data_IF_418378074381
#
_entry.id   IF_418378074381
#
_cell.length_a   1.000
_cell.length_b   1.000
_cell.length_c   1.000
_cell.angle_alpha   90.00
_cell.angle_beta   90.00
_cell.angle_gamma   90.00
#
_symmetry.space_group_name_H-M   'P 1'
#
loop_
_entity.id
_entity.type
_entity.pdbx_description
1 polymer ?
#
# COMPACT_ATOMS: atom_id res chain seq x y z
N UNK A 1 4.17 -17.13 -23.35
CA UNK A 1 3.19 -16.41 -22.63
C UNK A 1 3.36 -16.45 -21.17
N UNK A 2 3.63 -15.33 -20.61
CA UNK A 2 3.75 -14.80 -19.33
C UNK A 2 2.58 -15.56 -18.54
N UNK A 3 2.51 -16.30 -17.69
CA UNK A 3 1.06 -17.00 -17.27
C UNK A 3 0.08 -16.00 -16.82
N UNK A 4 0.29 -14.43 -16.45
CA UNK A 4 -0.03 -13.74 -15.90
C UNK A 4 -0.89 -12.79 -17.00
N UNK A 5 -1.53 -13.21 -17.35
CA UNK A 5 -2.70 -12.28 -18.71
C UNK A 5 -3.73 -11.71 -17.84
N UNK A 6 -4.50 -11.12 -18.95
CA UNK A 6 -6.11 -10.15 -18.29
C UNK A 6 -6.57 -11.35 -18.45
N UNK A 7 -7.49 -11.81 -17.15
CA UNK A 7 -8.42 -12.52 -17.34
C UNK A 7 -10.17 -11.98 -17.01
N UNK A 8 -10.90 -12.65 -18.23
CA UNK A 8 -12.13 -11.85 -18.05
C UNK A 8 -13.22 -13.04 -17.89
N UNK A 9 -13.98 -12.61 -16.52
CA UNK A 9 -14.84 -14.01 -15.88
C UNK A 9 -16.09 -13.11 -15.59
N UNK A 10 -16.98 -14.27 -15.65
CA UNK A 10 -18.77 -13.73 -15.30
C UNK A 10 -18.84 -12.80 -14.72
N UNK A 11 -17.96 -12.20 -13.04
CA UNK A 11 -18.39 -11.43 -12.57
C UNK A 11 -17.25 -10.48 -12.40
N UNK A 12 -15.83 -10.45 -13.30
CA UNK A 12 -14.95 -9.00 -13.62
C UNK A 12 -14.39 -9.16 -14.40
N UNK A 13 -13.30 -8.61 -14.02
CA UNK A 13 -11.71 -8.56 -14.59
C UNK A 13 -10.82 -8.60 -14.08
N UNK A 14 -9.55 -9.40 -14.04
CA UNK A 14 -8.35 -9.90 -13.15
C UNK A 14 -7.11 -9.96 -13.90
N UNK A 15 -6.35 -8.94 -13.70
CA UNK A 15 -4.77 -9.27 -13.65
C UNK A 15 -3.74 -10.04 -12.87
N UNK A 16 -3.34 -11.19 -12.76
CA UNK A 16 -2.33 -11.80 -12.40
C UNK A 16 -2.72 -13.15 -11.54
N UNK A 17 -2.20 -13.88 -10.67
CA UNK A 17 -2.56 -14.85 -9.86
C UNK A 17 -2.91 -14.81 -8.76
N UNK A 18 -4.03 -15.38 -8.42
CA UNK A 18 -5.02 -15.22 -7.31
C UNK A 18 -3.82 -15.55 -6.04
N UNK A 19 -3.36 -16.67 -6.16
CA UNK A 19 -2.34 -17.24 -4.95
C UNK A 19 -0.86 -16.48 -4.71
N UNK A 20 -1.14 -15.84 -5.85
CA UNK A 20 0.48 -14.88 -5.18
C UNK A 20 0.57 -13.17 -6.04
N UNK A 21 -0.04 -12.47 -6.80
CA UNK A 21 -0.36 -11.17 -7.03
C UNK A 21 -1.26 -11.31 -8.04
N UNK A 22 -2.69 -10.52 -7.46
CA UNK A 22 -3.36 -9.81 -8.34
C UNK A 22 -3.99 -8.30 -7.95
N UNK A 23 -4.73 -7.72 -9.23
CA UNK A 23 -5.41 -7.16 -9.12
C UNK A 23 -7.09 -7.42 -9.78
N UNK A 24 -7.97 -7.31 -9.04
CA UNK A 24 -9.30 -7.71 -9.43
C UNK A 24 -10.55 -6.49 -9.54
N UNK A 25 -10.83 -6.11 -10.39
CA UNK A 25 -12.22 -5.60 -10.56
C UNK A 25 -13.62 -6.48 -10.50
N UNK A 26 -14.58 -6.18 -9.93
CA UNK A 26 -16.22 -6.90 -10.06
C UNK A 26 -16.84 -5.86 -10.42
N UNK A 27 -17.97 -6.91 -11.00
CA UNK A 27 -19.06 -5.70 -11.74
C UNK A 27 -19.89 -4.88 -10.67
N UNK A 28 -19.87 -5.09 -9.46
CA UNK A 28 -20.46 -4.32 -8.63
C UNK A 28 -19.40 -3.33 -7.94
N UNK A 29 -18.58 -3.37 -8.62
CA UNK A 29 -17.48 -1.94 -8.39
C UNK A 29 -16.03 -2.20 -7.17
N UNK A 30 -16.61 -3.53 -6.44
CA UNK A 30 -15.51 -3.50 -5.84
C UNK A 30 -14.06 -3.71 -6.63
N UNK A 31 -12.96 -3.41 -5.97
CA UNK A 31 -11.68 -3.18 -7.12
C UNK A 31 -10.86 -3.55 -5.62
N UNK A 32 -10.08 -4.67 -5.51
CA UNK A 32 -8.99 -5.64 -4.89
C UNK A 32 -7.31 -5.60 -5.42
N UNK A 33 -6.70 -4.55 -4.52
CA UNK A 33 -5.32 -5.99 -4.75
C UNK A 33 -4.34 -6.54 -3.80
N UNK A 34 -4.21 -7.05 -4.03
CA UNK A 34 -3.35 -7.72 -3.27
C UNK A 34 -1.73 -8.60 -3.77
N UNK A 35 -0.71 -8.35 -2.96
CA UNK A 35 0.59 -9.02 -3.37
C UNK A 35 1.28 -9.62 -1.91
N UNK A 36 2.22 -10.36 -2.10
CA UNK A 36 2.65 -11.20 -0.72
C UNK A 36 3.69 -9.89 -0.30
N UNK A 37 4.14 -9.87 1.16
CA UNK A 37 5.25 -9.47 1.45
C UNK A 37 6.41 -10.03 1.31
N UNK A 38 7.21 -10.16 0.56
CA UNK A 38 8.30 -10.61 -0.04
C UNK A 38 9.44 -10.06 -0.13
N UNK A 39 10.59 -10.53 -0.74
CA UNK A 39 11.83 -9.85 -0.26
C UNK A 39 12.28 -8.50 -1.53
N UNK A 40 11.00 -8.66 -2.17
CA UNK A 40 10.62 -7.48 -2.95
C UNK A 40 10.27 -6.17 -2.16
N UNK A 41 9.75 -6.84 -1.04
CA UNK A 41 8.95 -5.01 -0.53
C UNK A 41 10.02 -4.75 0.99
N UNK A 42 11.32 -5.43 0.74
CA UNK A 42 12.20 -4.96 1.62
C UNK A 42 13.69 -4.59 1.14
N UNK A 43 14.13 -3.44 1.65
CA UNK A 43 15.41 -3.35 0.85
C UNK A 43 16.94 -3.51 0.95
N UNK A 44 17.10 -4.43 0.16
CA UNK A 44 18.64 -5.14 0.46
C UNK A 44 18.75 -5.73 1.31
N UNK A 45 17.61 -6.67 1.93
CA UNK A 45 18.09 -7.35 3.18
C UNK A 45 18.11 -8.87 2.38
N UNK A 46 19.32 -9.63 2.83
CA UNK A 46 19.30 -10.96 2.01
C UNK A 46 18.10 -11.54 2.84
N UNK A 47 18.25 -13.18 2.28
CA UNK A 47 16.72 -13.88 2.65
C UNK A 47 17.20 -14.42 4.09
N UNK A 48 18.47 -13.96 5.02
CA UNK A 48 18.58 -14.47 6.22
C UNK A 48 17.90 -13.83 6.82
N UNK A 49 18.54 -12.48 6.78
CA UNK A 49 18.51 -10.98 7.29
C UNK A 49 16.91 -10.87 7.68
N UNK A 50 15.58 -10.97 6.34
CA UNK A 50 14.19 -11.08 6.27
C UNK A 50 13.87 -11.94 6.97
N UNK A 51 14.37 -13.08 7.11
CA UNK A 51 13.81 -14.77 7.76
C UNK A 51 13.73 -14.20 9.55
N UNK A 52 14.97 -12.99 10.02
CA UNK A 52 15.43 -12.80 11.07
C UNK A 52 14.59 -12.22 11.79
N UNK A 53 14.20 -10.85 10.64
CA UNK A 53 14.14 -9.16 10.84
C UNK A 53 13.84 -8.23 9.46
N UNK A 54 12.63 -9.00 9.14
CA UNK A 54 12.25 -8.37 7.84
C UNK A 54 11.61 -7.00 8.15
N UNK A 55 12.23 -6.25 7.03
CA UNK A 55 11.61 -4.49 7.44
C UNK A 55 11.22 -3.73 5.95
N UNK A 56 10.05 -3.45 6.24
CA UNK A 56 9.61 -2.78 5.56
C UNK A 56 10.01 -1.48 4.86
N UNK A 57 9.95 -2.03 3.15
CA UNK A 57 10.53 -0.35 2.60
C UNK A 57 9.63 0.39 2.21
N UNK A 58 9.91 1.46 2.68
CA UNK A 58 8.24 2.15 2.74
C UNK A 58 8.17 2.85 0.99
N UNK A 59 9.18 2.68 0.03
CA UNK A 59 8.23 2.75 -1.18
C UNK A 59 7.55 1.68 -1.67
N UNK A 60 7.64 0.69 -1.57
CA UNK A 60 6.15 -0.30 -2.13
C UNK A 60 5.15 -0.07 -1.57
N UNK A 61 5.24 0.16 0.32
CA UNK A 61 4.49 0.77 1.53
C UNK A 61 3.51 1.86 0.84
N UNK A 62 4.03 2.83 0.04
CA UNK A 62 3.34 4.20 -0.33
C UNK A 62 3.07 3.80 -1.62
N UNK A 63 3.83 3.32 -2.94
CA UNK A 63 3.69 3.30 -3.82
C UNK A 63 2.49 2.60 -4.41
N UNK A 64 2.37 1.45 -3.83
CA UNK A 64 0.70 0.57 -4.16
C UNK A 64 -0.60 1.01 -3.54
N UNK A 65 -0.43 1.76 -1.91
CA UNK A 65 -2.22 2.55 -1.92
C UNK A 65 -2.19 3.72 -3.05
N UNK A 66 -0.97 4.22 -3.44
CA UNK A 66 -1.11 5.72 -4.18
C UNK A 66 -1.44 5.53 -5.54
N UNK A 67 -0.91 4.60 -6.28
CA UNK A 67 -1.00 4.10 -7.44
C UNK A 67 -2.51 3.31 -7.41
N UNK A 68 -2.65 2.56 -6.82
CA UNK A 68 -3.94 1.54 -6.23
C UNK A 68 -4.75 2.95 -6.41
N UNK A 69 -5.36 3.72 -5.44
CA UNK A 69 -6.28 4.83 -5.92
C UNK A 69 -6.40 6.36 -6.60
N UNK A 70 -5.17 5.97 -7.30
CA UNK A 70 -4.94 6.96 -8.72
C UNK A 70 -5.48 5.98 -9.79
N UNK A 71 -5.59 5.01 -9.70
CA UNK A 71 -6.09 3.97 -10.86
C UNK A 71 -7.63 3.63 -10.27
N UNK A 72 -8.28 3.59 -9.12
CA UNK A 72 -9.86 3.06 -9.36
C UNK A 72 -10.10 5.04 -9.16
N UNK A 73 -9.86 5.66 -8.79
CA UNK A 73 -10.05 7.32 -9.30
C UNK A 73 -10.36 7.74 -10.64
N UNK A 74 -8.88 7.06 -11.56
CA UNK A 74 -9.32 7.19 -13.20
C UNK A 74 -10.71 6.22 -13.47
N UNK A 75 -10.93 4.92 -13.00
CA UNK A 75 -11.72 4.37 -13.85
C UNK A 75 -13.33 5.10 -12.97
N UNK A 76 -13.43 5.28 -11.46
CA UNK A 76 -14.48 5.80 -10.96
C UNK A 76 -15.12 7.27 -12.10
N UNK A 77 -14.17 8.20 -12.28
CA UNK A 77 -14.25 9.05 -13.30
C UNK A 77 -14.85 9.22 -14.35
N UNK A 78 -14.49 7.70 -15.19
CA UNK A 78 -15.22 7.46 -16.05
C UNK A 78 -16.69 6.67 -16.14
N UNK A 79 -17.04 6.19 -14.97
CA UNK A 79 -18.65 5.26 -14.88
C UNK A 79 -19.54 6.42 -14.13
N UNK A 80 -19.31 7.43 -13.74
CA UNK A 80 -20.14 8.49 -13.25
C UNK A 80 -20.48 7.72 -11.84
N UNK A 81 -19.63 7.08 -10.97
CA UNK A 81 -20.31 6.81 -9.68
C UNK A 81 -20.70 7.88 -8.81
N UNK A 82 -21.80 8.14 -8.10
CA UNK A 82 -22.33 9.17 -8.08
C UNK A 82 -21.96 8.25 -5.81
N UNK A 83 -22.46 7.16 -5.88
CA UNK A 83 -22.23 6.92 -4.52
C UNK A 83 -20.90 7.18 -3.61
N UNK A 84 -20.88 6.97 -2.29
CA UNK A 84 -19.82 6.94 -1.59
C UNK A 84 -18.91 5.65 -1.84
N UNK A 85 -17.64 5.48 -1.45
CA UNK A 85 -16.84 4.56 -1.72
C UNK A 85 -16.10 4.01 -0.22
N UNK A 86 -16.01 2.66 -0.05
CA UNK A 86 -15.57 2.12 1.46
C UNK A 86 -14.08 1.83 0.79
N UNK A 87 -13.38 2.53 1.30
CA UNK A 87 -11.56 1.77 0.95
C UNK A 87 -10.83 1.61 2.60
N UNK A 88 -10.15 0.48 2.29
CA UNK A 88 -9.62 -0.30 3.46
C UNK A 88 -8.09 -0.81 2.98
N UNK A 89 -7.07 -0.69 4.23
CA UNK A 89 -5.59 -0.92 3.54
C UNK A 89 -5.48 -1.90 4.91
N UNK A 90 -4.84 -3.24 4.36
CA UNK A 90 -4.44 -4.47 5.36
C UNK A 90 -2.68 -4.63 5.09
N UNK A 91 -2.28 -5.11 6.08
CA UNK A 91 -1.38 -5.83 6.19
C UNK A 91 -1.54 -7.05 7.17
N UNK A 92 -0.98 -8.28 6.60
CA UNK A 92 -0.89 -9.93 7.64
C UNK A 92 0.02 -10.17 7.74
N UNK A 93 -0.05 -11.02 8.87
CA UNK A 93 1.30 -12.18 9.63
C UNK A 93 2.46 -10.79 9.38
N UNK A 94 2.26 -9.61 10.06
CA UNK A 94 3.40 -9.01 9.91
C UNK A 94 4.46 -8.58 10.98
N UNK A 95 3.76 -9.48 12.21
CA UNK A 95 4.49 -9.48 13.93
C UNK A 95 5.88 -9.80 13.14
N UNK A 96 7.19 -8.64 13.62
CA UNK A 96 8.15 -8.90 13.97
C UNK A 96 8.78 -7.72 12.71
N UNK A 97 8.23 -7.45 11.81
CA UNK A 97 8.50 -6.82 11.04
C UNK A 97 9.02 -5.24 11.71
N UNK A 98 9.79 -4.18 11.04
CA UNK A 98 10.54 -3.06 11.18
C UNK A 98 9.49 -2.29 9.08
N UNK A 99 9.57 -0.95 10.13
CA UNK A 99 9.45 0.53 8.87
C UNK A 99 10.51 1.23 8.61
N UNK A 100 11.18 1.24 7.61
CA UNK A 100 11.94 2.10 7.33
C UNK A 100 11.69 3.76 7.16
N UNK A 101 12.21 5.05 7.79
CA UNK A 101 11.66 6.10 7.64
C UNK A 101 11.96 6.33 6.93
N UNK A 102 11.90 7.40 6.49
CA UNK A 102 12.39 8.99 5.29
C UNK A 102 12.88 7.94 3.58
N UNK A 103 13.24 8.61 2.79
CA UNK A 103 14.00 8.56 1.58
C UNK A 103 15.15 8.05 1.47
N UNK A 104 15.17 6.91 0.58
CA UNK A 104 16.72 6.51 0.86
C UNK A 104 17.78 7.77 0.34
N UNK A 105 19.07 7.43 1.20
CA UNK A 105 19.83 8.61 0.92
C UNK A 105 19.83 9.64 1.96
N UNK A 106 18.72 9.80 2.88
CA UNK A 106 18.95 10.77 3.50
C UNK A 106 19.34 10.40 4.85
N UNK A 107 19.92 11.48 5.90
CA UNK A 107 20.51 11.49 6.95
C UNK A 107 19.66 10.08 8.13
N UNK A 108 18.33 10.66 8.62
CA UNK A 108 17.28 9.15 9.11
C UNK A 108 17.10 7.81 8.03
N UNK A 109 17.37 7.57 7.04
CA UNK A 109 17.15 6.19 6.29
C UNK A 109 18.53 6.08 7.10
N UNK A 110 20.04 6.51 7.10
CA UNK A 110 20.87 6.03 6.87
C UNK A 110 21.32 5.35 8.35
N UNK A 111 20.64 6.27 9.49
CA UNK A 111 20.71 6.08 11.22
C UNK A 111 19.52 5.06 11.67
N UNK A 112 18.63 4.38 10.88
CA UNK A 112 17.98 3.37 10.74
C UNK A 112 17.21 4.33 12.26
N UNK A 113 16.78 5.08 12.79
CA UNK A 113 16.15 5.89 13.32
C UNK A 113 14.89 4.70 13.52
N UNK A 114 14.32 4.74 14.89
CA UNK A 114 13.92 3.55 15.44
C UNK A 114 12.44 3.46 15.40
N UNK A 115 12.35 3.03 14.38
CA UNK A 115 10.80 2.33 14.13
C UNK A 115 10.72 0.68 15.11
N UNK A 116 9.87 0.92 15.83
CA UNK A 116 9.33 0.01 16.98
C UNK A 116 9.15 -0.99 16.07
N UNK A 117 9.57 -2.77 16.38
CA UNK A 117 9.33 -3.44 16.01
C UNK A 117 7.62 -4.28 15.94
N UNK A 118 6.89 -4.09 15.33
CA UNK A 118 5.58 -4.09 15.20
C UNK A 118 5.16 -5.59 16.01
N UNK A 119 4.37 -5.55 17.04
CA UNK A 119 4.16 -6.60 17.85
C UNK A 119 3.11 -7.41 17.54
N UNK A 120 1.75 -6.77 17.03
CA UNK A 120 0.58 -7.61 16.55
C UNK A 120 0.68 -8.27 15.01
N UNK A 121 -0.37 -9.03 14.62
CA UNK A 121 -0.25 -10.08 13.67
C UNK A 121 -0.93 -9.34 12.39
N UNK A 122 -1.41 -8.13 12.74
CA UNK A 122 -2.36 -7.74 11.25
C UNK A 122 -2.23 -6.46 11.50
N UNK A 123 -1.93 -5.36 10.68
CA UNK A 123 -2.06 -4.03 10.64
C UNK A 123 -3.90 -3.98 9.50
N UNK A 124 -4.91 -3.86 10.34
CA UNK A 124 -6.01 -4.22 9.24
C UNK A 124 -6.61 -2.82 9.78
N UNK A 125 -6.92 -1.40 8.72
CA UNK A 125 -7.07 -0.08 8.81
C UNK A 125 -8.93 0.17 8.81
N UNK A 126 -9.09 0.58 9.81
CA UNK A 126 -10.87 1.19 9.76
C UNK A 126 -10.84 1.58 8.66
N UNK A 127 -12.43 1.00 7.78
CA UNK A 127 -12.81 1.41 6.64
C UNK A 127 -13.12 3.23 6.46
N UNK A 128 -12.58 3.69 5.38
CA UNK A 128 -12.51 4.94 5.12
C UNK A 128 -13.77 5.06 4.53
N UNK A 129 -14.83 6.13 4.74
CA UNK A 129 -15.69 6.26 3.86
C UNK A 129 -15.33 7.80 2.80
N UNK A 130 -15.22 7.68 1.73
CA UNK A 130 -14.69 8.56 0.34
C UNK A 130 -15.92 9.20 -0.32
N UNK A 131 -16.51 10.29 -0.89
CA UNK A 131 -17.13 10.55 -1.56
C UNK A 131 -16.32 10.07 -3.27
N UNK A 132 -17.11 9.97 -4.41
CA UNK A 132 -16.58 9.22 -5.54
C UNK A 132 -15.47 11.04 -5.75
N UNK A 133 -15.93 11.97 -6.00
CA UNK A 133 -14.73 12.87 -6.26
C UNK A 133 -13.60 12.89 -4.84
N UNK A 134 -12.36 12.19 -4.33
CA UNK A 134 -12.31 12.19 -3.73
C UNK A 134 -10.83 12.36 -4.16
N UNK A 135 -9.23 13.16 -3.36
CA UNK A 135 -8.27 12.94 -4.07
C UNK A 135 -7.65 11.86 -3.64
N UNK A 136 -7.36 11.36 -4.52
CA UNK A 136 -6.14 10.04 -4.27
C UNK A 136 -5.23 10.44 -3.20
N UNK A 137 -4.38 11.16 -3.75
CA UNK A 137 -2.94 11.12 -3.11
C UNK A 137 -3.29 11.60 -1.24
N UNK A 138 -4.26 12.19 -1.00
CA UNK A 138 -4.59 12.95 0.08
C UNK A 138 -5.09 11.39 0.80
N UNK A 139 -6.05 10.86 0.05
CA UNK A 139 -6.64 9.59 0.82
C UNK A 139 -5.49 8.63 1.11
N UNK A 140 -4.74 8.29 0.44
CA UNK A 140 -3.86 7.80 0.58
C UNK A 140 -2.66 7.94 1.84
N UNK A 141 -2.51 9.03 1.61
CA UNK A 141 -1.61 9.76 2.71
C UNK A 141 -1.91 9.33 3.77
N UNK A 142 -3.62 9.61 4.28
CA UNK A 142 -4.32 8.76 5.30
C UNK A 142 -4.28 7.77 6.15
N UNK A 143 -3.90 7.14 4.97
CA UNK A 143 -4.36 5.74 5.57
C UNK A 143 -2.61 5.23 5.04
N UNK A 144 -1.83 5.64 4.77
CA UNK A 144 -0.70 5.71 5.03
C UNK A 144 0.03 5.87 6.39
N UNK A 145 -0.62 7.47 6.99
CA UNK A 145 -0.37 7.79 8.21
C UNK A 145 -0.54 6.52 9.05
N UNK A 146 -1.50 5.90 9.27
CA UNK A 146 -2.03 5.62 10.01
C UNK A 146 -1.18 3.97 9.80
N UNK A 147 -0.48 3.38 8.71
CA UNK A 147 0.41 2.68 8.81
C UNK A 147 1.87 2.95 9.17
N UNK A 148 2.17 3.85 8.99
CA UNK A 148 3.58 4.40 9.85
C UNK A 148 3.42 4.57 11.46
N UNK A 149 1.97 5.52 12.04
CA UNK A 149 1.67 5.10 13.12
C UNK A 149 1.58 4.57 13.57
N UNK A 150 1.44 2.78 13.44
CA UNK A 150 1.36 1.50 14.05
C UNK A 150 2.59 1.24 14.25
N UNK A 151 3.78 1.49 13.35
CA UNK A 151 4.85 1.49 13.63
C UNK A 151 5.95 2.61 15.06
N UNK A 152 5.11 3.25 15.08
CA UNK A 152 5.65 4.43 16.06
C UNK A 152 6.33 5.31 15.47
N UNK A 153 6.23 5.47 13.81
CA UNK A 153 6.88 6.95 13.01
C UNK A 153 5.71 8.11 12.92
N UNK A 154 5.93 9.00 13.13
CA UNK A 154 4.77 10.44 12.97
C UNK A 154 4.90 10.25 11.41
N UNK A 155 4.03 11.10 11.06
CA UNK A 155 3.64 11.20 9.63
C UNK A 155 5.05 12.17 9.25
N UNK A 156 5.74 12.81 9.68
CA UNK A 156 6.92 13.66 8.93
C UNK A 156 7.99 13.04 8.63
N UNK A 157 8.07 11.71 8.50
CA UNK A 157 8.94 11.10 8.14
C UNK A 157 8.51 10.28 6.82
N UNK A 158 7.31 10.54 6.83
CA UNK A 158 6.63 9.81 5.39
C UNK A 158 7.21 10.15 3.91
N UNK A 159 8.08 9.82 3.61
CA UNK A 159 8.66 10.07 2.20
C UNK A 159 7.57 10.35 0.88
N UNK A 160 8.45 10.96 -0.15
CA UNK A 160 7.67 11.26 -1.14
C UNK A 160 6.40 12.04 -1.08
N UNK A 161 5.49 12.65 -0.01
CA UNK A 161 4.71 13.39 -0.01
C UNK A 161 5.22 15.39 -0.22
N UNK A 162 4.60 15.81 -0.76
CA UNK A 162 5.12 16.97 -0.87
C UNK A 162 4.01 18.24 -0.49
N UNK A 163 4.91 19.45 -0.23
CA UNK A 163 3.93 20.50 0.12
C UNK A 163 2.58 20.95 -0.44
N UNK A 164 2.70 20.56 -2.00
CA UNK A 164 1.51 20.64 -2.88
C UNK A 164 0.72 19.84 -2.41
N UNK A 165 0.40 18.52 -1.68
CA UNK A 165 -0.20 17.48 -1.25
C UNK A 165 -0.35 16.39 -2.41
N UNK A 166 0.64 16.14 -2.74
CA UNK A 166 0.87 14.81 -3.29
C UNK A 166 1.66 14.08 -3.41
N UNK A 167 2.26 12.71 -3.70
CA UNK A 167 2.84 12.11 -3.90
C UNK A 167 3.95 12.24 -5.34
N UNK A 168 5.03 12.31 -4.69
CA UNK A 168 6.01 12.28 -6.32
C UNK A 168 7.52 11.00 -5.99
N UNK A 169 7.27 10.04 -6.53
CA UNK A 169 8.38 9.19 -6.43
C UNK A 169 9.39 9.13 -7.84
#
# INVERSE_FOLDING_TARGET
LSPAGLELFGAGIRRGIKDFEYLELLKNGHMEFWTPLDEHFCYKQSKEEFSKRPTLYPYPVIEYPVTFLRLYKELVSKVLIESSLLINLCYVNIKGYNLLPYRPGSIGFTFRETSRVYDERHIILPEMNVKSEFNSDKTAYDLIEQVFNSFGLEAKVIPFFTEEGFFKF
#
